data_IF_175382337414
#
_entry.id   IF_175382337414
#
_cell.length_a   1.000
_cell.length_b   1.000
_cell.length_c   1.000
_cell.angle_alpha   90.00
_cell.angle_beta   90.00
_cell.angle_gamma   90.00
#
_symmetry.space_group_name_H-M   'P 1'
#
loop_
_entity.id
_entity.type
_entity.pdbx_description
1 polymer ?
#
# COMPACT_ATOMS: atom_id res chain seq x y z
N UNK A 1 -7.77 10.98 18.33
CA UNK A 1 -8.60 10.69 17.46
C UNK A 1 -8.81 9.87 16.89
N UNK A 2 -10.09 8.21 16.68
CA UNK A 2 -9.98 7.21 15.87
C UNK A 2 -10.89 7.72 14.92
N UNK A 3 -10.42 8.09 13.35
CA UNK A 3 -11.11 7.78 12.46
C UNK A 3 -11.63 6.36 12.37
N UNK A 4 -13.66 6.60 12.42
CA UNK A 4 -14.30 5.69 11.97
C UNK A 4 -14.08 5.24 10.60
N UNK A 5 -13.55 3.81 10.23
CA UNK A 5 -13.00 3.05 9.56
C UNK A 5 -13.43 3.43 7.71
N UNK A 6 -13.10 4.40 7.25
CA UNK A 6 -13.29 5.18 5.66
C UNK A 6 -12.06 4.30 4.86
N UNK A 7 -12.54 3.54 4.00
CA UNK A 7 -11.62 3.62 2.98
C UNK A 7 -10.82 4.44 2.31
N UNK A 8 -9.70 3.84 1.94
CA UNK A 8 -8.28 4.65 1.32
C UNK A 8 -8.82 5.30 -0.37
N UNK A 9 -9.15 6.36 -0.57
CA UNK A 9 -9.57 6.51 -2.48
C UNK A 9 -8.46 6.96 -3.05
N UNK A 10 -7.15 7.19 -2.55
CA UNK A 10 -5.86 7.22 -3.13
C UNK A 10 -4.59 6.76 -2.97
N UNK A 11 -4.21 6.29 -3.66
CA UNK A 11 -2.61 6.23 -3.70
C UNK A 11 -1.54 6.70 -2.51
N UNK A 12 -1.76 8.12 -2.65
CA UNK A 12 -1.21 8.95 -1.65
C UNK A 12 -1.48 8.74 -0.30
N UNK A 13 -3.08 9.30 -0.09
CA UNK A 13 -3.19 9.25 1.34
C UNK A 13 -3.48 7.86 1.81
N UNK A 14 -3.11 6.78 1.22
CA UNK A 14 -2.69 4.82 1.78
C UNK A 14 -1.28 5.03 2.14
N UNK A 15 -0.57 6.01 1.54
CA UNK A 15 0.85 6.12 0.86
C UNK A 15 1.13 6.72 2.78
N UNK A 16 0.95 7.71 2.72
CA UNK A 16 0.40 8.45 3.97
C UNK A 16 0.07 7.67 5.59
N UNK A 17 -0.52 6.67 5.49
CA UNK A 17 -1.05 5.96 6.34
C UNK A 17 -0.20 4.88 7.04
N UNK A 18 0.29 4.49 5.92
CA UNK A 18 1.61 3.57 6.01
C UNK A 18 2.69 4.30 6.73
N UNK A 19 3.19 5.68 6.16
CA UNK A 19 4.10 6.42 6.88
C UNK A 19 3.65 6.44 8.19
N UNK A 20 2.63 7.33 8.57
CA UNK A 20 2.14 7.31 9.94
C UNK A 20 2.32 6.21 10.67
N UNK A 21 2.17 4.88 10.34
CA UNK A 21 2.18 3.97 11.19
C UNK A 21 3.32 2.94 10.75
N UNK A 22 4.43 3.51 10.61
CA UNK A 22 5.77 2.98 10.41
C UNK A 22 5.86 1.78 9.66
N UNK A 23 5.03 1.62 9.02
CA UNK A 23 4.77 0.39 7.92
C UNK A 23 5.09 0.90 6.14
N UNK A 24 6.20 2.25 5.99
CA UNK A 24 6.76 1.99 4.84
C UNK A 24 7.98 2.95 5.12
N UNK A 25 8.83 1.83 4.47
CA UNK A 25 10.39 2.59 4.48
C UNK A 25 10.67 2.97 3.03
N UNK A 26 11.33 4.06 3.32
CA UNK A 26 12.09 5.09 2.34
C UNK A 26 13.30 4.79 2.25
N UNK A 27 13.55 4.30 0.97
CA UNK A 27 14.72 3.79 0.58
C UNK A 27 15.64 5.19 0.26
N UNK A 28 17.14 4.73 0.55
CA UNK A 28 17.90 6.10 -0.01
C UNK A 28 17.45 6.15 -1.90
N UNK A 29 17.84 7.55 -2.42
CA UNK A 29 17.84 7.74 -3.97
C UNK A 29 18.38 6.97 -4.62
N UNK A 30 18.43 6.80 -5.87
CA UNK A 30 19.55 6.12 -6.96
C UNK A 30 19.70 4.32 -6.57
N UNK A 31 18.62 3.67 -6.14
CA UNK A 31 18.47 2.54 -6.01
C UNK A 31 18.84 1.74 -7.50
N UNK A 32 19.42 0.78 -7.61
CA UNK A 32 19.84 0.42 -8.75
C UNK A 32 18.08 -0.54 -9.27
N UNK A 33 18.00 -0.75 -10.27
CA UNK A 33 16.74 -0.89 -10.74
C UNK A 33 16.96 -2.74 -11.57
N UNK A 34 18.17 -2.77 -11.75
CA UNK A 34 18.41 -4.58 -11.75
C UNK A 34 18.90 -4.98 -10.47
N UNK A 35 17.42 -6.09 -9.91
CA UNK A 35 18.03 -6.85 -9.32
C UNK A 35 17.79 -6.24 -8.21
N UNK A 36 18.32 -5.44 -7.82
CA UNK A 36 18.94 -4.50 -6.11
C UNK A 36 17.09 -3.92 -5.80
N UNK A 37 16.31 -3.31 -6.20
CA UNK A 37 14.99 -2.51 -6.10
C UNK A 37 14.03 -3.73 -6.00
N UNK A 38 14.47 -5.24 -6.10
CA UNK A 38 12.80 -6.12 -6.27
C UNK A 38 14.25 -6.92 -4.61
N UNK A 39 15.32 -7.19 -4.68
CA UNK A 39 15.79 -7.92 -3.31
C UNK A 39 15.79 -7.22 -2.18
N UNK A 40 15.73 -5.48 -2.36
CA UNK A 40 15.41 -4.97 -1.03
C UNK A 40 13.67 -5.23 -0.53
N UNK A 41 12.88 -5.05 -1.74
CA UNK A 41 11.21 -5.12 -1.36
C UNK A 41 10.94 -6.32 -0.95
N UNK A 42 11.83 -7.08 -1.55
CA UNK A 42 11.51 -8.63 -0.97
C UNK A 42 11.89 -8.88 0.50
N UNK A 43 13.31 -8.38 0.79
CA UNK A 43 13.39 -8.33 2.45
C UNK A 43 12.41 -8.01 3.03
N UNK A 44 11.60 -6.78 2.78
CA UNK A 44 10.16 -5.90 3.46
C UNK A 44 9.19 -6.34 3.26
N UNK A 45 9.36 -7.37 2.45
CA UNK A 45 7.58 -8.00 2.25
C UNK A 45 6.72 -8.89 3.33
N UNK A 46 5.56 -8.51 3.11
CA UNK A 46 4.87 -8.55 4.03
C UNK A 46 4.89 -7.33 5.84
N UNK A 47 6.39 -6.56 5.97
CA UNK A 47 6.75 -6.32 7.16
C UNK A 47 6.46 -4.57 6.56
N UNK A 48 6.79 -4.26 5.76
CA UNK A 48 6.51 -2.61 5.53
C UNK A 48 7.06 -2.74 3.93
N UNK A 49 6.18 -1.51 3.03
CA UNK A 49 6.00 -1.40 1.67
C UNK A 49 7.05 -0.14 1.64
N UNK A 50 7.36 -0.61 0.12
CA UNK A 50 8.99 0.35 0.02
C UNK A 50 8.88 1.35 -0.92
N UNK A 51 9.48 2.36 -0.70
CA UNK A 51 9.50 3.55 -1.35
C UNK A 51 11.10 4.14 -2.07
N UNK A 52 11.03 3.95 -3.37
CA UNK A 52 12.29 3.93 -4.41
C UNK A 52 12.29 5.67 -4.78
N UNK A 53 12.74 6.54 -4.17
CA UNK A 53 13.07 7.84 -4.53
C UNK A 53 14.18 7.68 -5.75
N UNK A 54 13.87 8.16 -6.99
CA UNK A 54 14.93 8.29 -8.38
C UNK A 54 15.89 7.04 -7.87
N UNK A 55 14.74 5.66 -8.60
CA UNK A 55 16.19 4.46 -8.60
C UNK A 55 16.84 4.64 -10.24
N UNK A 56 18.11 3.75 -9.95
CA UNK A 56 18.47 4.46 -11.18
C UNK A 56 19.10 5.84 -11.63
N UNK A 57 18.63 6.90 -10.88
CA UNK A 57 18.85 8.34 -11.29
C UNK A 57 17.41 8.90 -12.09
N UNK A 58 16.64 7.58 -12.59
CA UNK A 58 15.08 8.79 -12.73
C UNK A 58 14.69 9.26 -12.29
N UNK A 59 14.00 10.31 -12.56
CA UNK A 59 12.66 11.34 -12.01
C UNK A 59 12.08 10.57 -11.05
N UNK A 60 11.39 9.74 -11.68
CA UNK A 60 10.05 9.01 -11.27
C UNK A 60 10.63 8.28 -9.97
N UNK A 61 9.28 7.66 -8.82
CA UNK A 61 9.58 7.13 -7.88
C UNK A 61 9.27 5.68 -7.88
N UNK A 62 9.18 5.00 -7.28
CA UNK A 62 8.76 2.99 -7.66
C UNK A 62 8.36 2.76 -6.18
N UNK A 63 7.18 2.45 -6.02
CA UNK A 63 6.74 2.02 -4.67
C UNK A 63 6.35 0.33 -4.90
N UNK A 64 6.53 -0.37 -3.79
CA UNK A 64 6.05 -1.91 -3.76
C UNK A 64 5.78 -2.09 -2.59
N UNK A 65 4.71 -3.10 -2.61
CA UNK A 65 4.35 -4.04 -1.20
C UNK A 65 3.51 -3.19 -0.55
N UNK A 66 2.83 -2.17 -1.24
CA UNK A 66 1.80 -1.60 -0.51
C UNK A 66 -0.05 -2.28 0.03
N UNK A 67 0.07 -3.14 -0.35
CA UNK A 67 -0.66 -4.42 0.42
C UNK A 67 -0.24 -6.12 0.48
N UNK A 68 0.99 -5.94 1.36
CA UNK A 68 1.09 -7.35 1.71
C UNK A 68 0.88 -7.84 2.49
N UNK A 69 -0.36 -7.49 3.19
CA UNK A 69 -0.86 -8.66 3.72
C UNK A 69 -2.16 -8.51 3.90
N UNK A 70 -2.96 -9.61 4.42
CA UNK A 70 -4.72 -9.31 4.38
C UNK A 70 -5.10 -8.57 5.33
N UNK A 71 -4.54 -7.79 6.93
CA UNK A 71 -4.87 -6.92 7.46
C UNK A 71 -5.07 -5.67 7.09
N UNK A 72 -3.76 -5.50 6.03
CA UNK A 72 -3.33 -4.28 5.47
C UNK A 72 -4.65 -3.57 4.43
N UNK A 73 -5.37 -5.03 3.77
CA UNK A 73 -6.16 -4.73 2.51
C UNK A 73 -7.66 -4.51 3.26
N UNK A 74 -7.60 -5.05 4.09
CA UNK A 74 -9.11 -4.43 4.93
C UNK A 74 -9.04 -3.69 5.76
N UNK A 75 -8.30 -2.59 6.29
CA UNK A 75 -7.58 -1.22 6.70
C UNK A 75 -8.16 -0.43 5.24
N UNK A 76 -7.12 -1.05 4.05
CA UNK A 76 -7.17 -0.43 3.11
C UNK A 76 -9.09 0.16 2.68
N UNK A 77 -9.89 -0.88 2.90
CA UNK A 77 -11.01 -1.24 2.50
C UNK A 77 -12.19 -0.62 3.36
N UNK A 78 -11.51 -0.28 4.66
CA UNK A 78 -12.25 0.43 5.78
C UNK A 78 -12.93 -0.70 6.83
N UNK A 79 -12.48 -1.58 6.71
CA UNK A 79 -13.77 -3.02 7.43
C UNK A 79 -12.41 -3.50 8.03
N UNK A 80 -13.36 -4.56 9.42
CA UNK A 80 -12.21 -5.45 9.74
C UNK A 80 -12.18 -6.78 8.97
N UNK A 81 -10.72 -6.99 9.28
CA UNK A 81 -10.44 -8.44 8.54
C UNK A 81 -11.05 -9.18 8.25
N UNK A 82 -12.27 -9.66 9.23
CA UNK A 82 -13.05 -10.99 9.13
C UNK A 82 -14.51 -10.22 8.00
N UNK A 83 -14.67 -9.08 7.86
CA UNK A 83 -15.47 -9.16 7.17
C UNK A 83 -15.66 -8.49 5.59
N UNK A 84 -14.02 -8.22 4.99
CA UNK A 84 -13.55 -8.16 4.18
C UNK A 84 -13.93 -8.87 3.06
N UNK A 85 -14.10 -10.56 3.32
CA UNK A 85 -14.77 -10.78 2.05
C UNK A 85 -16.60 -10.38 2.36
N UNK A 86 -16.98 -10.62 2.86
CA UNK A 86 -18.60 -10.10 2.64
C UNK A 86 -18.62 -8.87 2.17
N UNK A 87 -18.14 -8.23 3.05
CA UNK A 87 -17.69 -6.65 1.94
C UNK A 87 -17.44 -6.49 0.18
N UNK A 88 -16.45 -7.22 0.20
CA UNK A 88 -15.76 -7.58 -1.19
C UNK A 88 -17.17 -7.95 -2.10
N UNK A 89 -17.65 -8.99 -1.76
CA UNK A 89 -18.70 -9.84 -2.62
C UNK A 89 -20.03 -9.12 -2.64
N UNK A 90 -20.46 -8.15 -2.02
CA UNK A 90 -21.35 -7.22 -1.55
C UNK A 90 -21.10 -5.51 -2.79
N UNK A 91 -19.95 -5.83 -2.86
CA UNK A 91 -19.20 -4.36 -3.49
C UNK A 91 -19.25 -4.87 -5.26
N UNK A 92 -18.75 -6.40 -5.55
CA UNK A 92 -19.05 -6.88 -6.97
C UNK A 92 -20.31 -7.15 -7.23
N UNK A 93 -21.33 -7.25 -6.16
CA UNK A 93 -23.05 -7.48 -6.55
C UNK A 93 -23.50 -6.40 -7.15
N UNK A 94 -23.10 -5.22 -6.29
CA UNK A 94 -24.05 -3.81 -5.83
C UNK A 94 -22.91 -2.71 -6.66
N UNK A 95 -22.26 -2.94 -7.50
CA UNK A 95 -21.55 -1.56 -8.20
C UNK A 95 -22.05 -0.68 -8.14
N UNK A 96 -20.76 0.29 -7.91
CA UNK A 96 -21.30 2.29 -7.97
C UNK A 96 -20.92 2.33 -9.07
N UNK A 97 -21.54 3.30 -10.02
CA UNK A 97 -20.93 3.90 -11.10
C UNK A 97 -19.85 4.66 -10.92
N UNK A 98 -18.94 4.93 -11.90
CA UNK A 98 -18.08 5.50 -12.13
C UNK A 98 -18.29 7.37 -11.66
N UNK A 99 -17.13 7.83 -11.36
CA UNK A 99 -17.18 9.08 -11.18
C UNK A 99 -16.12 10.21 -11.00
#
# INVERSE_FOLDING_TARGET
MTRPNAPFASLRGWLDRLNETGRLARIKPGAPLEFTLAAIAKRQDGRQATLFPRPGGHDLSIVSGIVAARPWIAEAMGVDEADMVARFRDAVENPLPWR
#
